data_IF_931537109794
#
_entry.id   IF_931537109794
#
_cell.length_a   1.000
_cell.length_b   1.000
_cell.length_c   1.000
_cell.angle_alpha   90.00
_cell.angle_beta   90.00
_cell.angle_gamma   90.00
#
_symmetry.space_group_name_H-M   'P 1'
#
loop_
_entity.id
_entity.type
_entity.pdbx_description
1 polymer ?
#
# COMPACT_ATOMS: atom_id res chain seq x y z
N UNK A 1 35.04 -8.15 -19.37
CA UNK A 1 34.57 -6.46 -19.74
C UNK A 1 33.13 -6.62 -19.96
N UNK A 2 32.94 -6.97 -20.53
CA UNK A 2 31.20 -7.10 -20.82
C UNK A 2 30.20 -7.62 -19.92
N UNK A 3 30.75 -8.78 -19.02
CA UNK A 3 29.66 -9.54 -17.99
C UNK A 3 29.59 -7.85 -16.80
N UNK A 4 30.38 -7.63 -16.51
CA UNK A 4 30.52 -5.88 -15.18
C UNK A 4 29.84 -5.21 -15.45
N UNK A 5 29.31 -4.71 -17.05
CA UNK A 5 28.51 -3.30 -17.38
C UNK A 5 26.63 -4.39 -16.90
N UNK A 6 26.77 -5.00 -17.68
CA UNK A 6 25.04 -5.82 -17.48
C UNK A 6 25.26 -6.25 -16.04
N UNK A 7 25.54 -6.25 -15.63
CA UNK A 7 25.52 -6.30 -13.30
C UNK A 7 25.04 -4.84 -13.08
N UNK A 8 25.56 -3.87 -13.80
CA UNK A 8 25.25 -2.49 -13.03
C UNK A 8 23.83 -1.88 -13.62
N UNK A 9 23.43 -2.77 -14.41
CA UNK A 9 21.84 -2.16 -14.62
C UNK A 9 20.69 -3.26 -13.99
N UNK A 10 21.38 -3.85 -13.45
CA UNK A 10 21.29 -5.04 -12.30
C UNK A 10 20.93 -4.67 -11.00
N UNK A 11 21.66 -3.94 -10.96
CA UNK A 11 22.18 -3.07 -9.43
C UNK A 11 21.31 -1.44 -10.05
N UNK A 12 21.01 -1.08 -10.64
CA UNK A 12 19.97 0.33 -10.78
C UNK A 12 18.32 -0.44 -10.72
N UNK A 13 18.35 -1.53 -11.71
CA UNK A 13 16.55 -2.04 -11.90
C UNK A 13 16.68 -2.70 -10.36
N UNK A 14 17.49 -3.09 -9.20
CA UNK A 14 17.48 -3.63 -7.55
C UNK A 14 16.89 -2.09 -6.73
N UNK A 15 17.47 -1.03 -7.07
CA UNK A 15 17.10 0.28 -6.60
C UNK A 15 15.93 0.45 -6.86
N UNK A 16 15.58 0.50 -7.94
CA UNK A 16 13.80 0.45 -8.37
C UNK A 16 13.19 -0.23 -7.85
N UNK A 17 12.99 -1.29 -7.88
CA UNK A 17 12.60 -2.37 -7.04
C UNK A 17 12.48 -2.20 -5.38
N UNK A 18 13.56 -1.68 -5.05
CA UNK A 18 13.52 -1.48 -3.35
C UNK A 18 12.74 0.07 -2.99
N UNK A 19 12.92 1.35 -4.30
CA UNK A 19 12.02 2.07 -3.68
C UNK A 19 10.70 1.93 -4.28
N UNK A 20 9.92 1.37 -5.01
CA UNK A 20 8.92 0.82 -4.97
C UNK A 20 8.44 -0.17 -3.55
N UNK A 21 9.02 -1.10 -3.31
CA UNK A 21 8.60 -1.99 -2.03
C UNK A 21 8.50 -0.83 -0.71
N UNK A 22 8.95 0.10 -0.82
CA UNK A 22 9.05 0.80 0.32
C UNK A 22 7.78 1.89 0.53
N UNK A 23 7.24 2.32 -1.37
CA UNK A 23 6.01 2.95 -1.20
C UNK A 23 4.84 1.62 -1.34
N UNK A 24 4.92 0.78 -1.90
CA UNK A 24 4.37 -0.73 -1.69
C UNK A 24 3.99 -1.10 0.10
N UNK A 25 5.11 -1.01 0.95
CA UNK A 25 4.95 -1.06 2.30
C UNK A 25 3.84 -0.42 2.75
N UNK A 26 3.92 1.17 2.59
CA UNK A 26 3.50 1.78 2.84
C UNK A 26 1.69 1.96 2.87
N UNK A 27 1.56 1.65 1.41
CA UNK A 27 0.58 1.22 1.25
C UNK A 27 -0.64 0.14 1.77
N UNK A 28 0.32 -0.95 2.18
CA UNK A 28 -0.16 -1.97 2.76
C UNK A 28 -0.50 -1.27 4.14
N UNK A 29 0.63 -0.48 5.28
CA UNK A 29 -0.02 -0.07 6.50
C UNK A 29 -0.96 0.72 6.36
N UNK A 30 -1.13 1.19 5.37
CA UNK A 30 -3.04 2.35 5.34
C UNK A 30 -3.64 1.26 5.00
N UNK A 31 -3.37 0.72 4.10
CA UNK A 31 -4.96 -1.03 4.32
C UNK A 31 -4.65 -1.49 5.50
N UNK A 32 -3.92 -1.97 6.18
CA UNK A 32 -3.88 -2.52 7.73
C UNK A 32 -4.55 -1.61 8.77
N UNK A 33 -4.13 -0.12 8.58
CA UNK A 33 -5.10 0.75 9.44
C UNK A 33 -6.38 1.11 9.12
N UNK A 34 -7.22 1.00 8.57
CA UNK A 34 -8.46 0.82 7.86
C UNK A 34 -9.13 -0.86 8.55
N UNK A 35 -8.35 -1.70 8.18
CA UNK A 35 -9.18 -3.10 8.95
C UNK A 35 -8.82 -2.96 10.15
N UNK A 36 -7.54 -2.75 11.09
CA UNK A 36 -7.72 -1.94 12.34
C UNK A 36 -8.68 -1.68 12.98
N UNK A 37 -9.14 -0.39 12.42
CA UNK A 37 -10.31 0.37 12.99
C UNK A 37 -11.67 -0.27 12.18
N UNK A 38 -11.81 -1.47 11.45
CA UNK A 38 -13.11 -1.52 11.18
C UNK A 38 -13.00 -3.01 12.29
N UNK A 39 -12.50 -3.44 12.48
CA UNK A 39 -12.14 -4.18 14.01
C UNK A 39 -12.56 -3.88 15.30
N UNK A 40 -12.23 -3.35 15.64
CA UNK A 40 -12.27 -1.93 16.69
C UNK A 40 -13.45 -1.52 16.72
N UNK A 41 -14.21 -1.41 15.73
CA UNK A 41 -15.62 -0.93 15.37
C UNK A 41 -16.67 -1.94 15.66
N UNK A 42 -15.90 -3.47 15.00
CA UNK A 42 -16.75 -4.34 15.30
C UNK A 42 -17.06 -4.92 16.68
N UNK A 43 -16.06 -4.67 17.28
CA UNK A 43 -16.50 -5.24 19.06
C UNK A 43 -16.75 -4.61 19.58
N UNK A 44 -17.09 -2.78 19.43
CA UNK A 44 -18.76 -1.96 19.54
C UNK A 44 -19.52 -2.30 19.32
N UNK A 45 -19.84 -2.41 18.53
CA UNK A 45 -21.13 -3.41 17.42
C UNK A 45 -21.65 -4.43 18.50
N UNK A 46 -20.15 -5.54 18.59
CA UNK A 46 -20.71 -6.87 19.40
C UNK A 46 -21.25 -6.52 20.91
N UNK A 47 -20.35 -5.31 21.72
CA UNK A 47 -21.31 -4.34 22.94
C UNK A 47 -22.48 -3.86 22.87
N UNK A 48 -22.73 -3.39 22.14
CA UNK A 48 -24.33 -3.09 21.56
C UNK A 48 -25.05 -4.07 21.77
N UNK A 49 -24.89 -4.63 20.73
CA UNK A 49 -25.67 -6.11 20.99
C UNK A 49 -25.91 -6.85 21.98
N UNK A 50 -24.64 -7.19 22.82
CA UNK A 50 -24.87 -7.59 24.17
C UNK A 50 -25.57 -7.00 25.16
N UNK A 51 -25.67 -6.01 25.12
CA UNK A 51 -26.55 -4.92 25.92
C UNK A 51 -27.94 -4.89 25.32
N UNK A 52 -28.15 -4.24 24.10
CA UNK A 52 -29.96 -5.02 23.76
C UNK A 52 -30.35 -6.21 24.15
N UNK A 53 -29.22 -7.04 24.17
CA UNK A 53 -30.05 -8.48 24.26
C UNK A 53 -30.25 -9.03 25.99
N UNK A 54 -29.37 -7.97 26.89
CA UNK A 54 -29.49 -7.96 28.63
C UNK A 54 -30.52 -7.62 28.71
N UNK A 55 -30.95 -6.14 27.85
CA UNK A 55 -31.99 -5.27 27.92
C UNK A 55 -33.49 -6.05 28.01
N UNK A 56 -33.34 -7.04 26.30
CA UNK A 56 -34.67 -7.74 26.07
C UNK A 56 -35.22 -8.76 27.67
N UNK A 57 -33.76 -9.99 28.02
CA UNK A 57 -34.22 -10.63 28.86
C UNK A 57 -34.45 -10.20 29.77
N UNK A 58 -33.81 -8.86 30.68
CA UNK A 58 -34.40 -8.55 31.72
C UNK A 58 -35.96 -7.37 31.33
N UNK A 59 -36.47 -7.44 30.39
CA UNK A 59 -37.70 -6.83 30.49
C UNK A 59 -38.81 -7.96 30.36
N UNK A 60 -38.85 -9.23 29.83
CA UNK A 60 -39.28 -10.21 29.79
C UNK A 60 -39.26 -11.01 30.94
N UNK A 61 -38.15 -10.79 32.19
CA UNK A 61 -38.07 -11.53 33.47
C UNK A 61 -38.36 -10.79 34.40
N UNK A 62 -37.98 -9.70 34.48
CA UNK A 62 -37.85 -8.64 35.27
C UNK A 62 -38.59 -6.85 35.11
N UNK A 63 -39.63 -6.99 34.28
CA UNK A 63 -39.60 -5.46 33.94
C UNK A 63 -40.08 -4.38 34.79
N UNK A 64 -40.23 -4.71 36.10
CA UNK A 64 -40.23 -3.89 37.16
C UNK A 64 -38.85 -2.87 37.68
N UNK A 65 -37.44 -3.93 37.17
CA UNK A 65 -36.36 -3.73 37.53
C UNK A 65 -35.37 -2.58 37.15
N UNK A 66 -35.63 -1.83 38.31
CA UNK A 66 -34.75 0.09 37.99
C UNK A 66 -33.53 -0.37 37.63
N UNK A 67 -32.87 -1.80 36.62
CA UNK A 67 -31.52 -1.60 35.98
C UNK A 67 -31.71 -0.93 34.94
N UNK A 68 -33.18 -1.56 34.56
CA UNK A 68 -33.87 -1.58 33.49
C UNK A 68 -33.76 -0.37 32.39
N UNK A 69 -34.07 0.76 33.46
CA UNK A 69 -34.30 2.12 33.01
C UNK A 69 -32.71 2.93 32.81
N UNK A 70 -31.74 2.41 33.96
CA UNK A 70 -30.00 2.33 33.79
C UNK A 70 -29.79 1.80 32.42
N UNK A 71 -29.72 0.29 32.27
CA UNK A 71 -29.45 -0.09 30.86
C UNK A 71 -29.59 0.54 29.58
N UNK A 72 -31.21 1.04 29.82
CA UNK A 72 -32.21 1.88 28.35
C UNK A 72 -30.85 3.03 28.27
N UNK A 73 -30.91 3.70 29.20
CA UNK A 73 -30.32 4.78 29.18
C UNK A 73 -28.38 4.63 28.44
N UNK A 74 -28.33 3.66 29.29
CA UNK A 74 -26.58 3.34 28.55
C UNK A 74 -26.79 3.40 27.81
N UNK A 75 -27.51 2.03 26.44
CA UNK A 75 -27.82 1.92 25.41
C UNK A 75 -28.14 3.21 24.55
N UNK A 76 -28.83 4.18 24.96
CA UNK A 76 -29.12 5.32 24.08
C UNK A 76 -27.96 6.12 23.71
N UNK A 77 -27.24 6.38 24.91
CA UNK A 77 -25.68 6.64 24.77
C UNK A 77 -24.45 5.83 23.91
N UNK A 78 -24.52 4.79 24.28
CA UNK A 78 -23.92 4.14 23.07
C UNK A 78 -24.34 3.85 21.92
N UNK A 79 -25.50 3.78 21.65
CA UNK A 79 -26.07 4.29 20.02
C UNK A 79 -25.41 5.44 19.59
N UNK A 80 -25.84 6.47 20.21
CA UNK A 80 -25.06 7.49 19.38
C UNK A 80 -23.36 7.29 19.35
N UNK A 81 -22.25 6.87 20.15
CA UNK A 81 -21.28 6.66 19.93
C UNK A 81 -20.89 6.29 18.89
N UNK A 82 -21.68 5.02 18.61
CA UNK A 82 -21.60 3.83 17.80
C UNK A 82 -21.86 4.54 16.45
N UNK A 83 -22.47 5.25 16.49
CA UNK A 83 -23.15 6.11 15.12
C UNK A 83 -21.77 7.08 14.54
N UNK A 84 -21.51 7.91 15.62
CA UNK A 84 -20.33 8.89 15.43
C UNK A 84 -19.15 7.97 15.16
N UNK A 85 -18.65 7.19 15.37
CA UNK A 85 -17.47 6.00 15.36
C UNK A 85 -17.61 5.41 14.17
N UNK A 86 -19.58 5.04 13.51
CA UNK A 86 -19.65 4.96 12.04
C UNK A 86 -19.60 5.70 11.09
N UNK A 87 -19.70 7.26 11.01
CA UNK A 87 -19.56 8.08 10.25
C UNK A 87 -18.05 8.09 9.68
N UNK A 88 -17.10 8.37 11.12
CA UNK A 88 -15.83 8.60 11.35
C UNK A 88 -14.93 7.34 10.29
N UNK A 89 -15.26 5.90 10.79
CA UNK A 89 -14.96 4.92 9.83
C UNK A 89 -15.07 5.11 8.44
N UNK A 90 -16.35 5.65 8.31
CA UNK A 90 -16.62 5.89 6.73
C UNK A 90 -16.34 6.92 6.05
N UNK A 91 -15.71 8.18 6.76
CA UNK A 91 -15.02 9.17 6.28
C UNK A 91 -13.70 9.13 6.08
N UNK A 92 -13.21 7.80 7.33
CA UNK A 92 -11.84 7.67 7.38
C UNK A 92 -11.63 6.65 5.99
N UNK A 93 -12.12 5.79 6.17
CA UNK A 93 -12.29 4.49 4.83
C UNK A 93 -11.79 5.43 3.68
N UNK A 94 -13.01 6.40 3.28
CA UNK A 94 -13.04 6.96 1.53
C UNK A 94 -11.31 7.76 1.55
N UNK A 95 -11.38 8.56 2.65
CA UNK A 95 -9.67 8.98 2.64
C UNK A 95 -8.47 8.06 2.71
N UNK A 96 -8.54 7.13 3.51
CA UNK A 96 -7.11 6.47 3.58
C UNK A 96 -6.70 5.46 2.23
N UNK A 97 -8.22 5.26 1.63
CA UNK A 97 -8.44 4.23 0.59
C UNK A 97 -7.72 5.23 -0.57
N UNK A 98 -8.48 6.28 -0.90
CA UNK A 98 -8.11 7.30 -1.56
C UNK A 98 -6.46 7.40 -2.04
N UNK A 99 -5.85 7.88 -0.74
CA UNK A 99 -4.36 8.17 -0.48
C UNK A 99 -3.46 6.61 -0.63
N UNK A 100 -4.17 5.57 -0.48
CA UNK A 100 -3.01 4.06 -0.50
C UNK A 100 -3.53 3.86 -1.61
N UNK A 101 -4.43 4.10 -2.77
CA UNK A 101 -3.89 3.87 -3.74
C UNK A 101 -4.02 4.92 -5.03
N UNK A 102 -3.78 6.16 -4.37
CA UNK A 102 -2.82 6.89 -5.46
C UNK A 102 -0.80 6.74 -5.08
N UNK A 103 -0.85 6.56 -3.34
CA UNK A 103 0.41 6.26 -3.49
C UNK A 103 0.91 4.67 -4.52
N UNK A 104 -0.08 3.95 -4.51
CA UNK A 104 0.27 2.78 -5.08
C UNK A 104 0.67 2.95 -6.44
N UNK A 105 -0.47 3.05 -6.93
CA UNK A 105 -0.54 3.46 -8.72
C UNK A 105 0.59 4.49 -8.77
N UNK A 106 0.62 5.50 -8.08
CA UNK A 106 1.99 6.71 -8.90
C UNK A 106 3.07 5.82 -8.74
N UNK A 107 3.50 4.70 -7.82
CA UNK A 107 4.72 4.33 -7.41
C UNK A 107 5.00 3.21 -8.36
N UNK A 108 3.50 2.32 -8.88
CA UNK A 108 3.66 1.76 -10.03
C UNK A 108 3.92 1.81 -11.15
N UNK A 109 3.34 3.00 -11.25
CA UNK A 109 3.49 3.78 -12.42
C UNK A 109 4.82 4.41 -13.16
N UNK A 110 6.03 4.92 -12.08
CA UNK A 110 7.13 4.91 -11.76
C UNK A 110 7.98 3.71 -11.82
N UNK A 111 7.79 3.00 -11.49
CA UNK A 111 8.53 1.83 -11.49
C UNK A 111 8.39 1.06 -13.01
N UNK A 112 7.03 1.19 -13.48
CA UNK A 112 7.13 0.79 -14.63
C UNK A 112 7.93 1.31 -15.97
N UNK A 113 7.40 2.87 -15.72
CA UNK A 113 8.28 3.94 -16.89
C UNK A 113 9.79 3.86 -16.55
N UNK A 114 10.57 3.51 -15.44
CA UNK A 114 11.61 3.30 -14.77
C UNK A 114 12.52 2.30 -15.88
N UNK A 115 11.67 0.98 -15.62
CA UNK A 115 11.67 -0.02 -16.07
C UNK A 115 12.13 -0.16 -17.89
N UNK A 116 10.94 0.49 -18.11
CA UNK A 116 10.91 0.68 -19.76
C UNK A 116 12.10 1.76 -20.33
N UNK A 117 12.24 2.46 -19.18
CA UNK A 117 14.08 2.76 -20.09
C UNK A 117 15.02 2.37 -20.21
N UNK A 118 15.13 1.31 -18.68
CA UNK A 118 16.17 0.04 -18.47
C UNK A 118 16.61 -0.75 -19.57
N UNK A 119 14.88 -1.41 -19.63
CA UNK A 119 15.23 -2.44 -20.73
C UNK A 119 15.20 -1.89 -22.38
N UNK A 120 14.69 -0.75 -22.15
CA UNK A 120 14.94 0.33 -23.58
C UNK A 120 16.57 -0.05 -23.83
N UNK A 121 17.56 0.94 -22.79
CA UNK A 121 18.68 1.09 -23.42
C UNK A 121 19.66 -0.35 -23.19
N UNK A 122 19.27 -1.07 -22.27
CA UNK A 122 19.93 -2.58 -22.05
C UNK A 122 20.12 -3.40 -23.19
N UNK A 123 18.79 -3.63 -24.11
CA UNK A 123 18.91 -4.23 -25.40
C UNK A 123 19.70 -3.80 -25.93
N UNK A 124 20.74 -2.30 -26.33
CA UNK A 124 21.50 -1.67 -27.52
C UNK A 124 23.02 -2.15 -26.45
N UNK A 125 23.13 -2.80 -25.39
CA UNK A 125 24.25 -3.38 -24.78
C UNK A 125 24.41 -4.93 -25.09
N UNK A 126 23.37 -5.26 -25.38
CA UNK A 126 23.46 -6.36 -25.79
C UNK A 126 23.76 -6.99 -26.92
N UNK A 127 23.16 -6.09 -27.99
CA UNK A 127 23.48 -5.43 -29.65
C UNK A 127 25.40 -5.43 -29.42
N UNK A 128 26.11 -5.43 -28.48
CA UNK A 128 27.60 -5.06 -28.24
C UNK A 128 28.18 -6.34 -27.74
N UNK A 129 27.56 -7.45 -27.80
CA UNK A 129 28.34 -8.38 -27.75
C UNK A 129 28.84 -9.16 -28.83
N UNK A 130 29.36 -9.79 -29.08
CA UNK A 130 30.34 -9.93 -29.82
C UNK A 130 30.39 -11.32 -29.80
N UNK A 131 29.87 -12.26 -30.89
CA UNK A 131 29.47 -13.84 -30.97
C UNK A 131 31.35 -14.16 -31.03
N UNK A 132 32.02 -13.91 -31.40
CA UNK A 132 33.30 -14.82 -32.17
C UNK A 132 34.25 -13.85 -31.26
N UNK A 133 35.20 -14.65 -31.61
CA UNK A 133 36.84 -14.55 -31.06
C UNK A 133 37.35 -13.33 -30.88
N UNK A 134 36.88 -12.26 -31.27
CA UNK A 134 37.37 -10.81 -31.96
C UNK A 134 37.57 -10.17 -30.47
N UNK A 135 38.60 -9.61 -30.44
CA UNK A 135 39.48 -8.46 -29.76
C UNK A 135 38.05 -7.27 -29.14
N UNK A 136 37.49 -7.50 -27.81
CA UNK A 136 36.09 -6.44 -27.36
C UNK A 136 36.72 -5.32 -27.48
N UNK A 137 36.26 -4.36 -28.72
CA UNK A 137 36.82 -2.52 -28.36
C UNK A 137 35.48 -1.99 -28.51
N UNK A 138 34.24 -2.58 -28.19
CA UNK A 138 32.66 -1.37 -27.98
C UNK A 138 32.92 -1.15 -26.60
N UNK A 139 33.65 -0.82 -25.87
CA UNK A 139 33.96 -0.28 -24.29
C UNK A 139 33.20 0.90 -24.48
N UNK A 140 33.66 1.67 -25.23
CA UNK A 140 33.39 3.84 -25.13
C UNK A 140 31.97 3.59 -25.86
N UNK A 141 31.42 2.63 -26.52
CA UNK A 141 30.06 2.58 -26.79
C UNK A 141 28.82 2.44 -25.83
N UNK A 142 29.53 1.35 -25.35
CA UNK A 142 28.62 0.69 -24.10
C UNK A 142 28.54 2.12 -22.64
N UNK A 143 29.81 2.77 -22.74
CA UNK A 143 29.22 3.93 -22.00
C UNK A 143 28.82 4.67 -22.24
N UNK A 144 28.38 5.21 -23.55
CA UNK A 144 27.98 6.19 -23.96
C UNK A 144 26.27 5.77 -23.78
N UNK A 145 26.00 4.65 -23.70
CA UNK A 145 24.65 3.50 -23.30
C UNK A 145 24.37 4.03 -22.43
N UNK A 146 24.99 3.61 -20.95
CA UNK A 146 24.89 3.75 -20.00
C UNK A 146 24.58 5.01 -19.50
N UNK A 147 25.55 6.69 -19.97
CA UNK A 147 25.31 7.66 -19.43
C UNK A 147 23.60 8.05 -20.26
N UNK A 148 23.40 7.73 -21.59
CA UNK A 148 22.19 8.37 -21.40
C UNK A 148 21.20 7.44 -21.28
N UNK A 149 21.28 6.31 -20.70
CA UNK A 149 20.23 5.28 -19.66
C UNK A 149 19.94 6.22 -18.51
N UNK A 150 21.31 6.90 -17.50
CA UNK A 150 20.91 7.61 -16.45
C UNK A 150 20.70 8.69 -16.80
N UNK A 151 21.03 9.51 -17.85
CA UNK A 151 20.33 10.70 -17.73
C UNK A 151 18.76 10.63 -18.29
N UNK A 152 18.52 9.63 -19.18
CA UNK A 152 17.12 9.32 -19.23
C UNK A 152 16.29 9.05 -18.07
N UNK A 153 16.83 8.45 -17.09
CA UNK A 153 16.33 8.16 -15.97
C UNK A 153 16.36 9.25 -14.69
N UNK A 154 17.34 10.08 -14.47
CA UNK A 154 17.57 11.34 -13.63
C UNK A 154 16.35 12.46 -14.13
N UNK A 155 16.07 12.46 -15.74
CA UNK A 155 14.89 13.26 -16.23
C UNK A 155 13.56 12.73 -16.51
N UNK A 156 13.15 11.37 -15.81
CA UNK A 156 11.77 11.54 -15.34
C UNK A 156 11.46 11.65 -14.34
#
# INVERSE_FOLDING_TARGET
>A
MQVSKIHTDALYLNKLKHSYAAKYQQYRQAIKSIREREEKLSDVREKKRSLQSRIANLTKSNPKSPKLAEFQKELKSFEHDTLESELDLAKFKRFALKEAFYLRFNAMYAFAEKTAIVAGFAKYLVDLIEIDQSKYDQGPQAAVIIADALNALENW
#
